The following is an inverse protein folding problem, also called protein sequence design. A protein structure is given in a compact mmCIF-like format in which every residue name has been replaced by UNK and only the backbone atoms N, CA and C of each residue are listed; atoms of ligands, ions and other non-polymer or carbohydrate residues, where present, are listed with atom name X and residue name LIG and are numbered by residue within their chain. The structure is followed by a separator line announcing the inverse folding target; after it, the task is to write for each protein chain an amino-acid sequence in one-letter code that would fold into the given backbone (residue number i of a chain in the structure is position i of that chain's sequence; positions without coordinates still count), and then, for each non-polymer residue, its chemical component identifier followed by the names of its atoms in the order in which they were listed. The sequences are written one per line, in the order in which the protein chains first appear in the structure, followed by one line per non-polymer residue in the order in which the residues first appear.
data_IF_544455564716
#
_entry.id   IF_544455564716
#
_cell.length_a   1.000
_cell.length_b   1.000
_cell.length_c   1.000
_cell.angle_alpha   90.00
_cell.angle_beta   90.00
_cell.angle_gamma   90.00
#
_symmetry.space_group_name_H-M   'P 1'
#
loop_
_entity.id
_entity.type
_entity.pdbx_description
1 polymer ?
#
# COMPACT_ATOMS: atom_id res chain seq x y z
N UNK A 1 11.19 -8.28 41.05
CA UNK A 1 12.33 -7.33 40.00
C UNK A 1 11.71 -7.26 38.38
N UNK A 2 11.11 -6.57 37.91
CA UNK A 2 10.97 -5.86 36.87
C UNK A 2 11.54 -6.14 35.61
N UNK A 3 10.87 -7.54 34.84
CA UNK A 3 11.66 -7.00 33.76
C UNK A 3 10.70 -7.14 32.37
N UNK A 4 10.51 -5.61 32.30
CA UNK A 4 10.21 -5.29 30.79
C UNK A 4 10.95 -5.46 29.57
N UNK A 5 10.58 -6.46 28.89
CA UNK A 5 11.17 -6.27 27.45
C UNK A 5 10.11 -6.09 26.61
N UNK A 6 9.54 -4.91 25.61
CA UNK A 6 9.27 -4.30 24.85
C UNK A 6 9.59 -4.84 23.42
N UNK A 7 9.83 -6.23 22.88
CA UNK A 7 10.31 -6.16 22.01
C UNK A 7 9.44 -5.95 20.49
N UNK A 8 9.69 -4.40 20.14
CA UNK A 8 9.84 -4.58 18.89
C UNK A 8 10.04 -4.60 17.87
N UNK A 9 9.86 -5.94 17.35
CA UNK A 9 10.85 -6.44 15.98
C UNK A 9 10.02 -6.28 14.98
N UNK A 10 10.46 -4.70 14.49
CA UNK A 10 9.78 -4.23 13.36
C UNK A 10 10.64 -5.47 12.46
N UNK A 11 9.31 -6.05 11.76
CA UNK A 11 9.75 -6.90 10.67
C UNK A 11 9.89 -6.25 9.73
N UNK A 12 11.40 -5.39 9.45
CA UNK A 12 11.85 -5.21 8.30
C UNK A 12 11.94 -6.55 6.99
N UNK A 13 10.87 -6.66 6.43
CA UNK A 13 10.93 -8.27 5.72
C UNK A 13 11.71 -7.54 4.19
N UNK A 14 13.02 -7.86 4.59
CA UNK A 14 13.62 -6.92 3.21
C UNK A 14 13.17 -8.60 2.30
N UNK A 15 12.55 -8.12 1.61
CA UNK A 15 11.87 -8.63 0.23
C UNK A 15 12.36 -8.23 -0.79
N UNK A 16 13.38 -9.05 -1.24
CA UNK A 16 13.96 -8.01 -2.84
C UNK A 16 13.49 -9.43 -3.36
N UNK A 17 11.93 -9.20 -3.16
CA UNK A 17 11.24 -9.96 -4.83
C UNK A 17 10.61 -8.52 -5.31
N UNK A 18 10.60 -8.80 -6.50
CA UNK A 18 10.06 -7.62 -7.91
C UNK A 18 8.40 -8.15 -7.82
N UNK A 19 7.41 -7.87 -6.59
CA UNK A 19 6.30 -8.37 -6.31
C UNK A 19 6.01 -6.99 -5.63
N UNK A 20 4.68 -6.78 -6.12
CA UNK A 20 4.08 -5.51 -5.31
C UNK A 20 4.06 -5.64 -3.56
N UNK A 21 4.45 -4.50 -3.12
CA UNK A 21 4.62 -4.40 -1.59
C UNK A 21 3.53 -5.04 -0.87
N UNK A 22 3.44 -5.83 0.06
CA UNK A 22 2.64 -6.03 0.71
C UNK A 22 1.55 -5.15 1.81
N UNK A 23 2.02 -3.66 1.58
CA UNK A 23 1.68 -2.60 2.46
C UNK A 23 0.66 -1.72 1.48
N UNK A 24 1.19 -1.45 0.17
CA UNK A 24 0.74 -1.24 -0.88
C UNK A 24 -0.41 -1.43 -1.55
N UNK A 25 -0.55 -2.99 -1.94
CA UNK A 25 -1.22 -3.70 -1.76
C UNK A 25 -2.22 -4.02 -0.46
N UNK A 26 -2.40 -4.10 0.10
CA UNK A 26 -3.41 -4.13 1.29
C UNK A 26 -3.99 -2.12 1.41
N UNK A 27 -3.34 -1.81 0.84
CA UNK A 27 -4.03 -0.36 0.91
C UNK A 27 -4.73 -0.07 -0.43
N UNK A 28 -4.36 -0.27 -1.24
CA UNK A 28 -5.25 -0.57 -2.33
C UNK A 28 -6.41 -1.27 -2.27
N UNK A 29 -6.59 -2.19 -1.77
CA UNK A 29 -7.50 -3.28 -1.45
C UNK A 29 -8.44 -2.35 -0.66
N UNK A 30 -8.06 -1.68 0.76
CA UNK A 30 -8.98 -1.17 1.30
C UNK A 30 -9.40 0.38 0.65
N UNK A 31 -8.56 1.11 -0.18
CA UNK A 31 -8.94 2.19 -1.39
C UNK A 31 -10.15 1.92 -2.42
N UNK A 32 -9.98 0.58 -2.66
CA UNK A 32 -10.89 -0.24 -3.68
C UNK A 32 -12.50 -0.44 -3.33
N UNK A 33 -12.52 -1.15 -1.95
CA UNK A 33 -13.07 -1.81 -1.27
C UNK A 33 -14.57 -0.06 -0.89
N UNK A 34 -13.46 1.03 -0.45
CA UNK A 34 -13.77 2.46 -0.34
C UNK A 34 -14.96 3.17 -1.41
N UNK A 35 -14.19 2.84 -2.36
CA UNK A 35 -14.83 3.84 -3.84
C UNK A 35 -15.21 2.50 -4.60
N UNK A 36 -15.79 1.35 -4.51
CA UNK A 36 -16.27 0.48 -5.59
C UNK A 36 -15.54 0.10 -6.36
N UNK A 37 -14.53 0.08 -6.54
CA UNK A 37 -13.72 -0.38 -7.64
C UNK A 37 -13.78 -2.07 -7.59
N UNK A 38 -14.45 -2.50 -6.41
CA UNK A 38 -14.30 -4.35 -6.09
C UNK A 38 -12.95 -4.58 -5.78
N UNK A 39 -11.78 -4.47 -6.44
CA UNK A 39 -10.70 -5.22 -6.22
C UNK A 39 -9.67 -4.30 -6.88
N UNK A 40 -8.06 -3.75 -6.30
CA UNK A 40 -7.29 -2.67 -6.91
C UNK A 40 -6.90 -3.51 -8.23
N UNK A 41 -6.84 -4.71 -8.69
CA UNK A 41 -7.19 -5.23 -10.28
C UNK A 41 -8.29 -4.66 -10.89
N UNK A 42 -9.09 -3.61 -10.83
CA UNK A 42 -9.73 -3.04 -11.37
C UNK A 42 -9.51 -1.92 -12.40
N UNK A 43 -8.24 -1.96 -12.98
CA UNK A 43 -7.08 -0.69 -13.28
C UNK A 43 -8.30 0.19 -13.97
N UNK A 44 -9.42 0.14 -14.86
CA UNK A 44 -10.01 1.06 -15.38
C UNK A 44 -10.83 1.48 -14.67
N UNK A 45 -11.51 1.08 -13.02
CA UNK A 45 -11.86 1.85 -11.89
C UNK A 45 -10.89 2.29 -11.32
N UNK A 46 -9.52 2.04 -10.98
CA UNK A 46 -8.93 2.93 -10.06
C UNK A 46 -8.42 3.61 -10.66
N UNK A 47 -7.89 3.76 -11.88
CA UNK A 47 -6.90 4.73 -12.71
C UNK A 47 -8.09 5.89 -12.93
N UNK A 48 -9.88 5.70 -13.28
CA UNK A 48 -10.13 6.96 -13.68
C UNK A 48 -11.14 7.37 -11.99
N UNK A 49 -10.95 6.70 -11.09
CA UNK A 49 -11.53 7.19 -9.74
C UNK A 49 -10.22 8.21 -8.77
N UNK A 50 -10.28 9.14 -9.07
CA UNK A 50 -9.00 10.02 -8.30
C UNK A 50 -9.80 9.89 -6.50
N UNK A 51 -10.54 9.26 -6.24
CA UNK A 51 -10.84 8.94 -4.63
C UNK A 51 -10.27 7.94 -4.36
N UNK A 52 -9.82 6.87 -5.47
CA UNK A 52 -9.54 6.00 -5.45
C UNK A 52 -7.70 6.79 -4.95
N UNK A 53 -7.25 6.77 -6.09
CA UNK A 53 -5.96 7.22 -5.85
C UNK A 53 -5.22 8.04 -4.93
N UNK A 54 -6.36 8.90 -3.93
CA UNK A 54 -6.26 10.05 -3.11
C UNK A 54 -6.13 8.82 -1.89
N UNK A 55 -7.20 8.37 -1.67
CA UNK A 55 -7.37 6.77 -0.49
C UNK A 55 -6.41 6.46 -0.37
N UNK A 56 -5.73 5.51 -1.54
CA UNK A 56 -4.66 4.48 -1.62
C UNK A 56 -3.65 5.26 -1.08
N UNK A 57 -3.22 6.58 -2.09
CA UNK A 57 -1.83 7.39 -1.34
C UNK A 57 -1.92 8.14 -0.04
N UNK A 58 -2.92 8.19 0.83
CA UNK A 58 -3.02 8.33 1.95
C UNK A 58 -2.83 7.53 3.47
N UNK A 59 -3.59 6.50 2.45
CA UNK A 59 -2.83 4.99 3.51
C UNK A 59 -1.59 4.33 3.09
N UNK A 60 -0.98 4.90 2.08
CA UNK A 60 0.49 4.07 1.78
C UNK A 60 1.14 5.60 2.92
N UNK A 61 1.01 6.71 2.71
CA UNK A 61 1.75 7.38 3.29
C UNK A 61 1.80 7.25 5.12
N UNK A 62 0.61 6.72 5.33
CA UNK A 62 0.35 6.65 7.32
C UNK A 62 1.13 5.30 7.38
N UNK A 63 1.17 4.75 6.24
CA UNK A 63 1.37 2.93 6.78
C UNK A 63 2.95 2.24 6.40
N UNK A 64 2.49 2.76 4.80
CA UNK A 64 3.95 2.19 4.56
C UNK A 64 5.49 2.84 4.57
N UNK A 65 6.51 2.67 4.09
CA UNK A 65 7.71 3.14 4.06
C UNK A 65 7.64 4.41 2.73
N UNK A 66 8.78 4.73 2.93
CA UNK A 66 8.73 5.67 2.14
C UNK A 66 9.90 4.87 0.23
N UNK A 67 10.15 3.82 0.40
CA UNK A 67 10.30 3.38 -0.70
C UNK A 67 9.45 2.39 -1.11
N UNK A 68 8.45 2.03 -0.33
CA UNK A 68 7.14 1.14 -0.66
C UNK A 68 6.12 2.41 -1.46
N UNK A 69 6.26 3.59 -1.00
CA UNK A 69 5.40 4.95 -1.38
C UNK A 69 6.19 5.49 -2.47
N UNK A 70 7.31 5.26 -3.12
CA UNK A 70 7.81 5.63 -4.40
C UNK A 70 7.40 3.92 -5.16
N UNK A 71 7.74 2.88 -5.06
CA UNK A 71 7.21 1.76 -5.99
C UNK A 71 5.59 1.88 -5.86
N UNK A 72 5.10 2.55 -4.96
CA UNK A 72 3.33 2.47 -5.67
C UNK A 72 3.20 3.80 -6.59
N UNK A 73 3.84 4.31 -6.49
CA UNK A 73 4.14 5.75 -7.25
C UNK A 73 4.63 5.26 -9.23
N UNK A 74 5.47 4.68 -8.68
CA UNK A 74 6.04 4.38 -10.20
C UNK A 74 4.57 3.25 -10.86
N UNK A 75 4.62 1.60 -10.09
CA UNK A 75 3.19 1.04 -10.44
C UNK A 75 2.17 1.45 -10.94
N UNK A 76 1.79 2.79 -9.91
CA UNK A 76 0.66 3.91 -10.71
C UNK A 76 0.69 4.13 -12.15
N UNK A 77 1.97 4.51 -12.61
CA UNK A 77 2.61 5.41 -13.51
C UNK A 77 2.60 4.11 -14.78
N UNK A 78 2.51 2.91 -14.55
CA UNK A 78 3.41 2.00 -15.13
C UNK A 78 1.90 1.22 -15.56
N UNK A 79 0.79 1.58 -14.83
CA UNK A 79 -0.51 0.32 -14.78
C UNK A 79 -1.82 1.87 -15.07
N UNK A 80 -1.46 2.45 -15.25
CA UNK A 80 -2.68 3.88 -15.45
C UNK A 80 -2.69 4.69 -16.49
#
# INVERSE_FOLDING_TARGET
MRFTIAIVASLAAVALAQSVPACVKTCSDQAAAANGCESYDNLSCVCASAAFQSAAHACIQSTCTADELAQALTLKADHC
#
